data_IF_966833841536
#
_entry.id   IF_966833841536
#
_cell.length_a   1.000
_cell.length_b   1.000
_cell.length_c   1.000
_cell.angle_alpha   90.00
_cell.angle_beta   90.00
_cell.angle_gamma   90.00
#
_symmetry.space_group_name_H-M   'P 1'
#
loop_
_entity.id
_entity.type
_entity.pdbx_description
1 polymer ?
#
# COMPACT_ATOMS: atom_id res chain seq x y z
N UNK A 1 -3.58 -20.28 -16.51
CA UNK A 1 -4.37 -18.94 -16.18
C UNK A 1 -4.08 -17.54 -15.55
N UNK A 2 -3.74 -16.69 -16.15
CA UNK A 2 -3.49 -15.69 -15.82
C UNK A 2 -4.47 -14.59 -15.20
N UNK A 3 -5.16 -14.06 -14.30
CA UNK A 3 -6.31 -13.00 -14.55
C UNK A 3 -5.52 -11.45 -14.53
N UNK A 4 -5.58 -10.67 -14.89
CA UNK A 4 -5.42 -9.59 -15.23
C UNK A 4 -6.44 -8.03 -15.37
N UNK A 5 -5.81 -7.26 -14.12
CA UNK A 5 -6.99 -5.96 -14.56
C UNK A 5 -6.04 -5.60 -15.41
N UNK A 6 -5.44 -4.11 -14.60
CA UNK A 6 -4.50 -2.84 -15.37
C UNK A 6 -3.27 -3.23 -15.43
N UNK A 7 -2.55 -4.22 -14.26
CA UNK A 7 -1.60 -4.62 -14.51
C UNK A 7 -0.37 -3.86 -13.57
N UNK A 8 -0.68 -2.96 -12.81
CA UNK A 8 -0.14 -2.36 -11.83
C UNK A 8 0.66 -2.35 -11.47
N UNK A 9 0.65 -3.88 -10.67
CA UNK A 9 1.49 -4.11 -9.71
C UNK A 9 3.33 -4.43 -9.63
N UNK A 10 3.72 -4.25 -8.54
CA UNK A 10 5.29 -4.26 -9.09
C UNK A 10 5.69 -5.43 -8.74
N UNK A 11 5.41 -6.44 -8.24
CA UNK A 11 5.84 -7.94 -7.79
C UNK A 11 5.76 -8.81 -8.78
N UNK A 12 5.03 -8.71 -9.90
CA UNK A 12 5.11 -9.81 -11.20
C UNK A 12 3.77 -10.54 -11.06
N UNK A 13 2.93 -9.97 -10.61
CA UNK A 13 1.95 -11.33 -10.18
C UNK A 13 1.19 -11.17 -11.62
N UNK A 14 0.97 -10.77 -12.51
CA UNK A 14 -0.14 -10.86 -13.45
C UNK A 14 1.45 -11.03 -14.90
N UNK A 15 2.49 -11.50 -14.62
CA UNK A 15 3.57 -11.85 -15.55
C UNK A 15 3.01 -13.38 -15.58
N UNK A 16 3.16 -14.12 -17.14
CA UNK A 16 3.13 -15.33 -17.44
C UNK A 16 4.48 -16.02 -17.47
N UNK A 17 4.70 -16.21 -16.14
CA UNK A 17 6.69 -16.75 -16.11
C UNK A 17 6.43 -18.37 -16.56
N UNK A 18 5.23 -18.89 -16.54
CA UNK A 18 5.10 -20.16 -16.86
C UNK A 18 4.36 -20.32 -18.31
N UNK A 19 4.07 -19.17 -19.08
CA UNK A 19 3.32 -19.08 -20.44
C UNK A 19 2.31 -19.30 -19.86
N UNK A 20 1.16 -19.67 -20.70
CA UNK A 20 -0.46 -19.98 -20.38
C UNK A 20 -1.48 -18.83 -21.40
N UNK A 21 -2.43 -18.87 -20.63
CA UNK A 21 -3.50 -17.66 -21.37
C UNK A 21 -3.80 -16.41 -20.08
N UNK A 22 -3.52 -15.13 -20.19
CA UNK A 22 -4.16 -14.07 -19.53
C UNK A 22 -5.32 -13.58 -19.96
N UNK A 23 -6.33 -13.84 -19.12
CA UNK A 23 -7.46 -13.48 -18.65
C UNK A 23 -7.80 -11.69 -18.59
N UNK A 24 -8.17 -11.30 -19.52
CA UNK A 24 -7.96 -9.45 -19.42
C UNK A 24 -9.51 -9.51 -18.79
N UNK A 25 -9.43 -8.57 -17.58
CA UNK A 25 -10.60 -8.24 -16.73
C UNK A 25 -11.06 -6.86 -17.19
N UNK A 26 -10.30 -6.20 -17.77
CA UNK A 26 -10.68 -4.83 -17.98
C UNK A 26 -12.11 -4.63 -18.67
N UNK A 27 -12.47 -5.28 -19.41
CA UNK A 27 -14.08 -5.60 -20.16
C UNK A 27 -15.33 -5.20 -19.32
N UNK A 28 -15.04 -5.85 -17.68
CA UNK A 28 -15.92 -6.24 -16.54
C UNK A 28 -16.17 -4.81 -16.17
N UNK A 29 -16.43 -3.65 -16.68
CA UNK A 29 -16.13 -2.12 -16.14
C UNK A 29 -17.46 -1.79 -15.40
N UNK A 30 -18.46 -2.76 -15.19
CA UNK A 30 -20.22 -1.71 -14.79
C UNK A 30 -19.85 -1.74 -13.43
N UNK A 31 -20.46 -0.42 -12.84
CA UNK A 31 -20.87 -0.21 -11.67
C UNK A 31 -22.22 -1.21 -11.63
N UNK A 32 -22.76 -1.75 -10.79
CA UNK A 32 -23.76 -2.77 -11.11
C UNK A 32 -25.11 -2.22 -9.73
N UNK A 33 -24.17 -1.75 -8.61
CA UNK A 33 -25.65 -1.00 -7.56
C UNK A 33 -24.91 -0.10 -7.09
N UNK A 34 -25.17 0.79 -6.16
CA UNK A 34 -24.95 1.93 -5.57
C UNK A 34 -25.79 1.82 -4.64
N UNK A 35 -25.83 1.62 -3.52
CA UNK A 35 -26.68 1.41 -2.42
C UNK A 35 -26.66 2.14 -0.83
N UNK A 36 -26.60 3.61 -0.99
CA UNK A 36 -26.38 4.49 0.03
C UNK A 36 -26.95 3.81 1.56
N UNK A 37 -28.32 3.72 1.44
CA UNK A 37 -28.76 3.41 2.57
C UNK A 37 -28.10 2.19 3.70
N UNK A 38 -27.28 1.23 2.37
CA UNK A 38 -26.94 -0.18 2.73
C UNK A 38 -25.71 0.42 2.87
N UNK A 39 -24.74 1.73 2.74
CA UNK A 39 -23.53 2.19 3.10
C UNK A 39 -22.57 1.13 2.28
N UNK A 40 -23.36 0.26 0.57
CA UNK A 40 -22.44 -0.47 -0.23
C UNK A 40 -22.55 -0.70 -1.66
N UNK A 41 -21.89 -1.17 -2.38
CA UNK A 41 -21.80 -0.64 -4.11
C UNK A 41 -21.58 -2.34 -4.11
N UNK A 42 -21.66 -2.83 -5.34
CA UNK A 42 -21.84 -3.66 -5.94
C UNK A 42 -20.77 -3.26 -7.37
N UNK A 43 -19.79 -3.98 -7.94
CA UNK A 43 -18.72 -3.82 -8.73
C UNK A 43 -18.40 -4.76 -9.56
N UNK A 44 -18.37 -4.68 -11.37
CA UNK A 44 -17.37 -5.63 -11.81
C UNK A 44 -15.41 -5.63 -11.35
N UNK A 45 -15.03 -6.53 -11.43
CA UNK A 45 -13.29 -6.48 -11.48
C UNK A 45 -12.75 -5.56 -12.13
N UNK A 46 -13.05 -4.97 -13.67
CA UNK A 46 -12.29 -4.45 -14.28
C UNK A 46 -13.02 -2.70 -13.96
N UNK A 47 -13.76 -2.64 -12.85
CA UNK A 47 -13.73 -0.98 -12.60
C UNK A 47 -12.89 -0.55 -12.21
N UNK A 48 -12.16 0.57 -12.64
CA UNK A 48 -11.19 1.71 -12.06
C UNK A 48 -11.68 2.29 -11.06
N UNK A 49 -10.60 2.16 -9.96
CA UNK A 49 -10.55 3.03 -8.46
C UNK A 49 -11.19 4.19 -8.58
N UNK A 50 -10.48 5.15 -9.26
CA UNK A 50 -10.62 6.60 -9.57
C UNK A 50 -12.02 6.46 -10.41
N UNK A 51 -12.61 5.89 -10.75
CA UNK A 51 -14.12 5.57 -11.90
C UNK A 51 -14.92 5.70 -10.87
N UNK A 52 -14.86 4.43 -9.70
CA UNK A 52 -15.87 3.96 -8.49
C UNK A 52 -15.75 5.41 -7.20
N UNK A 53 -14.55 6.03 -7.37
CA UNK A 53 -14.74 7.35 -6.64
C UNK A 53 -15.82 8.86 -6.92
N UNK A 54 -15.29 8.80 -8.28
CA UNK A 54 -15.72 9.93 -8.54
C UNK A 54 -17.54 9.34 -8.59
N UNK A 55 -17.61 8.27 -8.77
CA UNK A 55 -19.38 7.45 -8.70
C UNK A 55 -19.77 7.85 -7.55
N UNK A 56 -19.00 7.46 -6.41
CA UNK A 56 -19.30 7.65 -5.09
C UNK A 56 -19.19 8.79 -4.31
N UNK A 57 -19.19 9.92 -5.32
CA UNK A 57 -18.27 10.97 -4.32
C UNK A 57 -19.76 11.63 -4.55
N UNK A 58 -20.60 11.29 -5.99
CA UNK A 58 -22.19 12.05 -6.07
C UNK A 58 -23.32 11.86 -5.17
N UNK A 59 -22.74 10.56 -3.93
CA UNK A 59 -24.04 10.34 -2.92
C UNK A 59 -23.32 10.47 -1.73
N UNK A 60 -22.22 11.89 -1.84
CA UNK A 60 -21.31 11.81 -0.35
C UNK A 60 -20.83 10.85 -0.09
N UNK A 61 -20.72 9.58 -0.73
CA UNK A 61 -19.84 8.23 -0.18
C UNK A 61 -17.98 8.38 -0.69
N UNK A 62 -17.62 7.55 0.13
CA UNK A 62 -16.24 7.16 -0.71
C UNK A 62 -15.68 5.65 -0.44
N UNK A 63 -15.14 4.97 -1.08
CA UNK A 63 -14.43 3.37 -0.68
C UNK A 63 -13.11 4.21 0.06
N UNK A 64 -12.95 3.49 1.24
CA UNK A 64 -11.15 4.24 1.65
C UNK A 64 -10.13 3.38 1.59
N UNK A 65 -10.33 2.38 0.82
CA UNK A 65 -8.76 2.10 0.56
C UNK A 65 -8.22 2.87 -0.35
N UNK A 66 -7.09 3.38 -0.53
CA UNK A 66 -6.75 4.54 -1.81
C UNK A 66 -5.08 4.01 -2.59
N UNK A 67 -5.12 3.14 -3.22
CA UNK A 67 -3.73 2.42 -3.50
C UNK A 67 -3.23 3.40 -4.76
N UNK A 68 -1.93 4.18 -4.56
CA UNK A 68 -1.27 4.93 -5.32
C UNK A 68 -1.69 5.03 -6.72
N UNK A 69 -1.73 3.87 -7.34
CA UNK A 69 -2.61 3.57 -8.74
C UNK A 69 -3.81 3.87 -9.10
N UNK A 70 -4.65 4.11 -8.25
CA UNK A 70 -6.02 4.93 -8.47
C UNK A 70 -6.50 5.28 -9.51
N UNK A 71 -5.84 6.30 -10.49
CA UNK A 71 -6.20 6.17 -12.26
C UNK A 71 -6.61 5.12 -12.86
N UNK A 72 -5.67 3.91 -12.19
CA UNK A 72 -5.61 3.03 -13.62
C UNK A 72 -5.60 1.42 -12.69
N UNK A 73 -5.43 1.18 -11.26
CA UNK A 73 -5.74 -0.14 -11.10
C UNK A 73 -7.13 -0.33 -10.95
N UNK A 74 -7.55 -1.36 -11.21
CA UNK A 74 -9.26 -2.34 -11.30
C UNK A 74 -9.11 -2.96 -10.23
N UNK A 75 -10.82 -2.92 -9.73
CA UNK A 75 -11.15 -3.15 -8.77
C UNK A 75 -11.38 -4.93 -8.41
N UNK A 76 -10.76 -5.64 -8.97
CA UNK A 76 -10.60 -6.78 -9.12
C UNK A 76 -9.31 -7.17 -8.83
N UNK A 77 -8.20 -6.10 -9.46
CA UNK A 77 -6.92 -6.19 -9.07
C UNK A 77 -6.57 -6.09 -7.76
N UNK A 78 -7.25 -4.48 -7.00
CA UNK A 78 -6.75 -3.97 -6.03
C UNK A 78 -7.19 -5.31 -4.65
N UNK A 79 -8.33 -5.76 -5.19
CA UNK A 79 -9.08 -7.04 -4.12
C UNK A 79 -7.57 -8.43 -4.16
N UNK A 80 -7.97 -9.10 -5.41
CA UNK A 80 -6.77 -9.97 -5.48
C UNK A 80 -5.54 -9.78 -4.92
N UNK A 81 -4.75 -7.98 -4.64
CA UNK A 81 -3.56 -7.86 -4.42
C UNK A 81 -3.52 -8.12 -2.47
N UNK A 82 -4.84 -7.37 -1.89
CA UNK A 82 -5.40 -7.00 -0.45
C UNK A 82 -4.50 -5.26 -0.88
N UNK A 83 -4.64 -4.79 -1.71
CA UNK A 83 -4.26 -3.19 -1.92
C UNK A 83 -4.32 -2.56 -0.44
N UNK A 84 -3.38 -1.87 0.18
CA UNK A 84 -3.45 -0.55 1.06
C UNK A 84 -3.66 0.52 0.69
N UNK A 85 -2.66 1.62 1.00
CA UNK A 85 -2.73 3.03 0.64
C UNK A 85 -2.37 3.92 1.96
N UNK A 86 -2.19 5.50 1.65
CA UNK A 86 -1.98 6.37 3.06
C UNK A 86 -3.18 5.92 3.99
N UNK A 87 -4.31 5.74 3.63
CA UNK A 87 -5.65 5.87 4.48
C UNK A 87 -5.49 4.57 5.31
N UNK A 88 -4.68 3.31 4.98
CA UNK A 88 -5.00 2.31 5.90
C UNK A 88 -4.49 2.38 7.29
N UNK A 89 -3.92 3.09 7.95
CA UNK A 89 -3.48 3.80 8.81
C UNK A 89 -5.07 3.64 9.70
N UNK A 90 -5.56 4.76 9.27
CA UNK A 90 -6.98 4.62 10.10
C UNK A 90 -8.32 3.34 9.48
N UNK A 91 -8.12 3.44 8.32
CA UNK A 91 -9.64 2.57 7.61
C UNK A 91 -9.15 1.56 7.49
N UNK A 92 -7.72 0.35 7.63
CA UNK A 92 -7.71 -0.96 7.16
C UNK A 92 -6.84 -0.92 5.88
N UNK A 93 -6.95 -2.11 5.65
CA UNK A 93 -6.41 -2.43 3.81
C UNK A 93 -7.66 -2.91 3.05
N UNK A 94 -7.83 -3.17 1.83
CA UNK A 94 -9.13 -3.97 1.04
C UNK A 94 -9.64 -5.05 1.87
N UNK A 95 -9.30 -6.12 2.51
CA UNK A 95 -9.57 -7.05 3.47
C UNK A 95 -11.28 -6.38 3.92
N UNK A 96 -10.72 -5.38 4.33
CA UNK A 96 -12.15 -4.80 5.97
C UNK A 96 -13.08 -3.75 5.26
N UNK A 97 -13.04 -4.01 3.78
CA UNK A 97 -13.60 -3.30 3.02
C UNK A 97 -14.50 -4.05 2.05
N UNK A 98 -14.36 -5.09 1.91
CA UNK A 98 -15.07 -6.51 0.75
C UNK A 98 -15.76 -7.17 1.83
N UNK A 99 -17.30 -6.66 1.38
CA UNK A 99 -18.18 -8.00 2.07
C UNK A 99 -18.58 -9.16 1.31
N UNK A 100 -18.23 -9.34 0.16
CA UNK A 100 -18.48 -10.16 -0.64
C UNK A 100 -18.22 -10.34 -1.88
N UNK A 101 -17.55 -11.98 -2.25
CA UNK A 101 -16.96 -12.40 -4.03
C UNK A 101 -17.97 -12.95 -4.84
N UNK A 102 -17.84 -12.40 -6.05
CA UNK A 102 -18.27 -13.49 -7.09
C UNK A 102 -16.78 -13.71 -8.23
N UNK A 103 -16.56 -15.27 -7.70
CA UNK A 103 -15.42 -16.20 -8.06
C UNK A 103 -15.88 -17.11 -9.09
N UNK A 104 -14.92 -17.04 -10.25
CA UNK A 104 -14.98 -18.04 -11.36
C UNK A 104 -13.86 -19.15 -10.04
N UNK A 105 -14.08 -20.52 -10.02
CA UNK A 105 -12.92 -21.46 -10.00
C UNK A 105 -12.59 -22.00 -10.84
N UNK A 106 -10.97 -22.74 -10.61
CA UNK A 106 -10.48 -23.24 -11.70
C UNK A 106 -11.07 -24.72 -12.13
N UNK A 107 -12.14 -25.20 -12.11
CA UNK A 107 -13.04 -26.15 -12.48
C UNK A 107 -14.38 -25.41 -13.05
N UNK A 108 -14.05 -24.28 -13.12
CA UNK A 108 -15.33 -23.55 -13.91
C UNK A 108 -16.38 -23.07 -13.21
N UNK A 109 -16.50 -23.79 -12.08
CA UNK A 109 -17.59 -23.04 -11.30
C UNK A 109 -17.43 -21.73 -10.77
N UNK A 110 -18.81 -21.30 -10.63
CA UNK A 110 -19.23 -19.95 -9.83
C UNK A 110 -19.65 -19.98 -8.89
N UNK A 111 -18.89 -19.35 -7.82
CA UNK A 111 -19.26 -19.45 -5.85
C UNK A 111 -19.63 -17.68 -6.04
N UNK A 112 -20.41 -17.80 -4.91
CA UNK A 112 -20.58 -16.57 -4.19
C UNK A 112 -19.70 -16.52 -3.03
N UNK A 113 -19.16 -15.36 -2.14
CA UNK A 113 -18.60 -15.79 -0.46
C UNK A 113 -19.04 -14.73 0.16
N UNK A 114 -19.20 -14.63 1.16
CA UNK A 114 -19.66 -13.43 1.63
C UNK A 114 -21.24 -13.36 1.86
N UNK A 115 -21.34 -11.77 1.77
CA UNK A 115 -22.79 -11.54 2.36
C UNK A 115 -22.98 -10.08 1.61
N UNK A 116 -24.01 -9.43 1.42
CA UNK A 116 -24.27 -8.04 1.65
C UNK A 116 -24.48 -7.35 2.39
N UNK A 117 -24.61 -8.20 3.48
CA UNK A 117 -24.85 -6.98 5.16
C UNK A 117 -23.70 -7.21 5.92
N UNK A 118 -23.38 -6.03 6.67
CA UNK A 118 -22.26 -6.08 7.65
C UNK A 118 -21.53 -6.84 8.30
N UNK A 119 -23.06 -7.34 9.14
CA UNK A 119 -22.45 -8.82 9.45
C UNK A 119 -23.26 -10.05 8.90
N UNK A 120 -21.71 -10.97 9.01
CA UNK A 120 -22.21 -12.48 8.11
C UNK A 120 -21.41 -13.48 8.83
N UNK A 121 -21.93 -14.50 9.86
CA UNK A 121 -21.27 -15.73 10.30
C UNK A 121 -21.50 -16.92 9.75
N UNK A 122 -22.08 -16.70 8.53
CA UNK A 122 -22.30 -18.01 7.83
C UNK A 122 -21.55 -19.01 7.31
N UNK A 123 -20.71 -19.66 7.97
CA UNK A 123 -19.51 -20.53 7.43
C UNK A 123 -18.31 -19.87 7.37
N UNK A 124 -17.24 -20.52 7.07
CA UNK A 124 -16.41 -20.17 6.92
C UNK A 124 -15.93 -18.70 6.17
N UNK A 125 -14.96 -17.91 6.11
CA UNK A 125 -15.25 -16.55 5.67
C UNK A 125 -14.10 -17.04 4.34
N UNK A 126 -14.79 -17.06 3.34
CA UNK A 126 -13.91 -17.36 1.97
C UNK A 126 -14.00 -16.51 1.39
N UNK A 127 -14.38 -15.00 1.60
CA UNK A 127 -14.59 -13.74 1.21
C UNK A 127 -12.82 -13.24 1.10
N UNK A 128 -12.25 -13.35 2.68
CA UNK A 128 -10.89 -13.45 3.11
C UNK A 128 -9.67 -14.09 2.51
N UNK A 129 -10.05 -15.32 2.15
CA UNK A 129 -9.64 -16.49 1.55
C UNK A 129 -9.00 -15.61 -0.02
N UNK A 130 -9.87 -15.39 -0.90
CA UNK A 130 -9.55 -15.25 -1.91
C UNK A 130 -9.06 -13.15 -1.92
N UNK A 131 -8.93 -12.56 -1.25
CA UNK A 131 -9.00 -11.27 -0.85
C UNK A 131 -6.83 -11.98 -0.45
N UNK A 132 -6.20 -10.62 -1.42
CA UNK A 132 -5.10 -11.00 -1.44
C UNK A 132 -4.54 -12.02 -1.75
N UNK A 133 -5.22 -12.88 -2.47
CA UNK A 133 -4.83 -14.37 -3.47
C UNK A 133 -3.81 -14.24 -4.34
N UNK A 134 -3.41 -12.81 -4.64
CA UNK A 134 -3.02 -12.85 -6.14
C UNK A 134 -3.60 -13.58 -7.38
N UNK A 135 -4.42 -13.97 -7.45
CA UNK A 135 -5.22 -14.50 -8.74
C UNK A 135 -4.86 -15.94 -8.94
N UNK A 136 -4.19 -16.57 -7.61
CA UNK A 136 -3.93 -18.16 -7.27
C UNK A 136 -5.06 -19.08 -7.12
N UNK A 137 -6.06 -18.91 -6.69
CA UNK A 137 -7.21 -19.37 -6.20
C UNK A 137 -8.36 -19.42 -7.10
N UNK A 138 -8.42 -18.41 -7.81
CA UNK A 138 -9.41 -18.34 -8.66
C UNK A 138 -9.78 -16.93 -9.42
N UNK A 139 -10.63 -16.87 -10.43
CA UNK A 139 -10.81 -15.09 -10.79
C UNK A 139 -11.99 -14.74 -10.23
N UNK A 140 -11.87 -13.43 -9.91
CA UNK A 140 -12.84 -12.53 -9.13
C UNK A 140 -13.28 -11.81 -10.24
N UNK A 141 -14.63 -11.86 -10.31
CA UNK A 141 -15.58 -11.09 -11.37
C UNK A 141 -16.22 -10.25 -10.82
N UNK A 142 -17.14 -9.85 -9.91
CA UNK A 142 -17.73 -9.08 -9.44
C UNK A 142 -17.26 -8.75 -7.63
N UNK A 143 -17.40 -8.03 -7.11
CA UNK A 143 -17.19 -7.60 -5.73
C UNK A 143 -18.56 -6.94 -5.10
N UNK A 144 -18.99 -7.03 -3.83
CA UNK A 144 -19.42 -6.08 -3.10
C UNK A 144 -18.96 -5.54 -1.98
N UNK A 145 -18.97 -4.16 -1.95
CA UNK A 145 -18.06 -3.31 -0.70
C UNK A 145 -18.79 -2.99 -0.26
N UNK A 146 -18.04 -2.60 1.40
CA UNK A 146 -18.17 -1.40 2.50
C UNK A 146 -18.31 0.27 1.86
N UNK A 147 -19.01 0.72 2.20
CA UNK A 147 -18.73 2.32 1.79
C UNK A 147 -18.62 3.03 3.43
N UNK A 148 -18.05 4.03 3.30
CA UNK A 148 -18.54 5.13 4.13
C UNK A 148 -18.67 6.56 3.72
N UNK A 149 -19.51 7.47 4.72
CA UNK A 149 -19.96 9.25 4.09
C UNK A 149 -18.24 9.69 3.94
N UNK A 150 -18.33 10.87 3.15
CA UNK A 150 -17.18 11.26 2.87
C UNK A 150 -17.12 12.46 4.43
N UNK A 151 -15.80 12.59 5.18
CA UNK A 151 -15.16 13.14 6.06
C UNK A 151 -16.06 14.80 5.79
N UNK A 152 -16.48 15.07 6.77
CA UNK A 152 -16.63 16.69 6.57
C UNK A 152 -15.89 17.90 6.21
N UNK A 153 -14.67 16.69 6.85
CA UNK A 153 -13.21 18.23 6.92
C UNK A 153 -12.08 17.16 6.79
N UNK A 154 -10.90 17.85 6.40
CA UNK A 154 -9.77 17.37 6.60
C UNK A 154 -8.67 18.36 6.61
N UNK A 155 -7.49 18.12 7.23
CA UNK A 155 -6.05 19.25 7.68
C UNK A 155 -5.22 18.20 7.81
N UNK A 156 -3.78 19.36 6.79
CA UNK A 156 -3.20 18.29 6.70
C UNK A 156 -1.47 19.41 8.01
N UNK A 157 -0.43 18.59 8.34
CA UNK A 157 0.23 19.52 9.48
C UNK A 157 1.41 18.37 9.04
N UNK A 158 2.42 19.20 8.53
CA UNK A 158 3.53 19.03 8.08
C UNK A 158 5.27 19.59 8.64
N UNK A 159 5.91 18.67 9.11
CA UNK A 159 6.73 18.90 10.02
C UNK A 159 8.42 18.84 9.29
N UNK A 160 9.27 19.10 9.48
CA UNK A 160 10.84 19.23 9.33
C UNK A 160 11.42 18.50 10.19
N UNK A 161 12.75 17.42 9.94
CA UNK A 161 13.27 16.80 11.36
C UNK A 161 14.90 16.48 11.10
N UNK A 162 15.48 17.10 11.67
CA UNK A 162 17.02 16.74 11.37
C UNK A 162 17.51 15.55 11.49
N UNK A 163 16.44 14.50 11.84
CA UNK A 163 17.03 13.37 11.88
C UNK A 163 15.73 12.55 11.36
N UNK A 164 16.04 11.17 10.17
CA UNK A 164 14.96 10.17 9.61
C UNK A 164 14.57 9.55 11.52
N UNK A 165 15.18 9.44 12.08
CA UNK A 165 14.62 8.56 13.41
C UNK A 165 14.11 9.20 14.25
N UNK A 166 14.09 10.49 14.56
CA UNK A 166 13.20 11.53 15.71
C UNK A 166 11.75 11.68 14.90
N UNK A 167 12.34 11.71 13.33
CA UNK A 167 10.54 11.87 12.60
C UNK A 167 10.06 10.47 12.80
N UNK A 168 10.49 9.29 12.50
CA UNK A 168 9.92 7.77 13.11
C UNK A 168 9.62 8.02 14.70
N UNK A 169 10.19 8.33 15.53
CA UNK A 169 9.57 8.58 16.77
C UNK A 169 8.65 9.56 17.12
N UNK A 170 8.80 10.63 16.39
CA UNK A 170 7.15 11.61 16.57
C UNK A 170 6.00 10.53 16.09
N UNK A 171 6.07 9.75 15.11
CA UNK A 171 5.07 9.13 14.64
C UNK A 171 4.71 8.11 16.18
N UNK A 172 5.48 7.29 16.82
CA UNK A 172 5.26 6.79 17.76
C UNK A 172 4.22 7.54 18.60
N UNK A 173 5.04 9.06 19.15
CA UNK A 173 4.43 9.82 20.08
C UNK A 173 2.83 10.43 19.82
N UNK A 174 2.71 10.62 18.54
CA UNK A 174 1.04 11.02 18.40
C UNK A 174 0.05 9.74 18.86
N UNK A 175 0.46 8.62 18.47
CA UNK A 175 -0.47 7.35 18.99
C UNK A 175 -0.02 7.41 20.54
N UNK A 176 0.76 7.52 21.21
CA UNK A 176 0.60 7.66 22.70
C UNK A 176 0.05 8.95 22.62
N UNK A 177 -0.05 9.75 22.25
CA UNK A 177 -1.46 11.05 22.44
C UNK A 177 -2.81 10.60 22.45
N UNK A 178 -2.81 9.52 21.82
CA UNK A 178 -3.96 9.02 21.73
C UNK A 178 -4.95 9.39 20.24
N UNK A 179 -4.02 9.98 19.30
CA UNK A 179 -4.28 10.46 18.37
C UNK A 179 -4.25 9.14 17.31
N UNK A 180 -4.80 8.71 16.23
CA UNK A 180 -5.08 8.47 14.89
C UNK A 180 -5.29 8.60 13.77
N UNK A 181 -4.62 9.26 13.38
CA UNK A 181 -4.64 10.03 12.17
C UNK A 181 -5.13 9.62 10.96
N UNK A 182 -5.99 10.35 10.14
CA UNK A 182 -5.86 9.50 8.67
C UNK A 182 -4.91 8.71 7.72
N UNK A 183 -3.60 9.80 7.80
CA UNK A 183 -2.42 8.95 6.94
C UNK A 183 -1.09 9.59 7.96
N UNK A 184 -0.44 9.15 8.19
CA UNK A 184 1.16 9.72 8.07
C UNK A 184 2.06 9.31 7.64
N UNK A 185 3.12 10.34 6.34
CA UNK A 185 3.47 10.22 5.42
C UNK A 185 4.54 10.87 5.91
N UNK A 186 5.93 9.88 5.21
CA UNK A 186 7.27 10.43 5.75
C UNK A 186 7.92 10.27 4.36
N UNK A 187 8.93 11.08 4.10
CA UNK A 187 9.92 10.98 2.66
C UNK A 187 10.87 11.56 3.34
N UNK A 188 12.13 10.91 2.98
CA UNK A 188 13.61 11.73 3.79
C UNK A 188 14.38 12.37 2.80
N UNK A 189 15.76 12.86 3.21
CA UNK A 189 16.53 13.92 2.44
C UNK A 189 16.48 13.55 0.76
N UNK A 190 16.84 12.59 0.66
CA UNK A 190 17.04 11.23 -0.82
C UNK A 190 15.89 12.28 -2.23
N UNK A 191 14.39 11.97 -0.99
CA UNK A 191 12.93 12.46 -1.83
C UNK A 191 13.30 14.03 -1.85
N UNK A 192 13.45 14.66 -0.69
CA UNK A 192 13.12 15.98 -0.70
C UNK A 192 14.13 16.96 -1.71
N UNK A 193 15.53 16.21 -2.40
CA UNK A 193 16.35 16.78 -2.46
C UNK A 193 16.27 16.73 -4.18
N UNK A 194 15.87 14.95 -4.36
CA UNK A 194 15.12 14.66 -5.87
C UNK A 194 14.04 15.57 -6.32
N UNK A 195 12.97 15.98 -5.71
CA UNK A 195 11.86 16.75 -5.79
C UNK A 195 12.23 18.22 -6.11
N UNK A 196 13.11 18.98 -5.14
CA UNK A 196 13.44 20.42 -4.88
C UNK A 196 14.45 20.41 -6.37
N UNK A 197 15.39 19.64 -6.91
CA UNK A 197 16.15 19.26 -7.82
C UNK A 197 15.02 19.53 -9.14
N UNK A 198 14.04 18.57 -9.19
CA UNK A 198 13.11 18.49 -10.35
C UNK A 198 11.79 19.64 -10.92
N UNK A 199 11.42 20.62 -9.67
CA UNK A 199 10.58 21.26 -9.53
C UNK A 199 11.88 22.70 -9.67
N UNK A 200 12.74 23.02 -9.63
CA UNK A 200 13.93 24.04 -9.51
C UNK A 200 13.05 24.87 -8.53
N UNK A 201 12.45 24.56 -7.13
CA UNK A 201 12.22 24.62 -5.83
C UNK A 201 12.90 24.28 -4.67
N UNK A 202 13.17 25.44 -4.10
CA UNK A 202 14.14 25.06 -2.43
C UNK A 202 13.25 24.81 -1.37
N UNK A 203 13.53 23.61 -1.16
CA UNK A 203 12.57 23.01 0.09
C UNK A 203 14.01 23.35 1.38
N UNK A 204 13.59 22.90 2.69
CA UNK A 204 14.57 23.10 3.39
C UNK A 204 15.44 21.33 3.44
N UNK A 205 16.94 21.53 3.13
CA UNK A 205 17.96 20.94 3.88
C UNK A 205 17.98 19.82 5.04
N UNK A 206 16.54 19.22 4.90
CA UNK A 206 16.62 18.25 6.50
C UNK A 206 16.60 16.75 5.97
N UNK A 207 16.66 16.23 7.10
CA UNK A 207 16.84 15.03 6.73
C UNK A 207 15.25 13.68 6.22
N UNK A 208 14.38 14.29 7.10
CA UNK A 208 12.83 13.65 6.67
C UNK A 208 11.93 14.96 6.50
N UNK A 209 10.93 14.78 6.52
CA UNK A 209 9.44 15.68 6.05
C UNK A 209 8.49 14.56 6.41
N UNK A 210 7.80 15.04 7.29
CA UNK A 210 6.25 14.28 7.86
C UNK A 210 5.35 15.07 7.59
N UNK A 211 4.27 14.42 6.86
CA UNK A 211 3.12 14.72 6.63
C UNK A 211 2.33 13.73 7.24
N UNK A 212 1.06 14.92 8.39
CA UNK A 212 0.10 14.20 8.91
C UNK A 212 -1.23 14.66 8.59
N UNK A 213 -2.24 13.81 7.98
CA UNK A 213 -3.55 14.10 7.69
C UNK A 213 -4.65 13.75 8.79
N UNK A 214 -5.29 14.63 9.17
CA UNK A 214 -6.56 14.37 10.23
C UNK A 214 -7.75 14.52 9.24
N UNK A 215 -8.89 13.91 9.49
CA UNK A 215 -10.28 13.64 8.54
C UNK A 215 -11.53 13.83 9.91
N UNK A 216 -12.31 14.31 9.79
CA UNK A 216 -13.39 13.80 10.68
C UNK A 216 -14.46 15.17 10.35
N UNK A 217 -15.44 15.20 11.33
CA UNK A 217 -16.26 16.57 11.19
C UNK A 217 -15.37 17.97 11.40
N UNK A 218 -16.06 19.18 11.47
CA UNK A 218 -14.89 20.12 11.50
C UNK A 218 -13.98 20.82 12.70
N UNK A 219 -14.92 19.86 14.03
CA UNK A 219 -14.80 20.58 15.23
C UNK A 219 -13.02 19.48 16.16
N UNK A 220 -13.98 18.12 15.65
CA UNK A 220 -12.49 16.77 15.78
C UNK A 220 -11.09 17.33 14.58
N UNK A 221 -11.06 17.60 13.68
CA UNK A 221 -10.20 18.24 12.87
C UNK A 221 -9.07 19.00 13.20
N UNK A 222 -10.50 20.20 13.66
CA UNK A 222 -9.34 21.36 14.45
C UNK A 222 -8.51 20.66 15.71
N UNK A 223 -9.23 20.28 16.86
CA UNK A 223 -8.93 20.13 17.96
C UNK A 223 -7.74 18.70 17.83
N UNK A 224 -8.05 17.58 16.54
CA UNK A 224 -6.98 16.80 16.50
C UNK A 224 -5.67 17.43 15.71
N UNK A 225 -5.89 18.34 14.81
CA UNK A 225 -4.33 18.95 14.07
C UNK A 225 -3.69 19.91 15.26
N UNK A 226 -4.63 20.42 16.33
CA UNK A 226 -3.18 21.61 17.08
C UNK A 226 -2.79 20.76 17.95
N UNK A 227 -3.56 19.32 18.73
CA UNK A 227 -2.99 18.57 19.76
C UNK A 227 -1.54 17.40 18.25
N UNK A 228 -1.83 17.40 16.76
CA UNK A 228 -0.81 16.67 16.09
C UNK A 228 0.51 18.08 16.33
N UNK A 229 0.01 19.19 15.77
CA UNK A 229 1.09 19.95 15.57
C UNK A 229 1.78 20.57 17.06
N UNK A 230 1.76 19.96 17.76
CA UNK A 230 1.60 20.08 19.89
C UNK A 230 2.87 19.00 19.85
N UNK A 231 2.19 18.10 19.35
CA UNK A 231 3.54 16.76 19.50
C UNK A 231 4.40 16.67 18.45
N UNK A 232 4.33 17.54 17.26
CA UNK A 232 5.27 17.31 16.30
C UNK A 232 6.48 18.21 16.97
N UNK A 233 6.36 19.60 17.28
CA UNK A 233 6.52 20.61 18.10
C UNK A 233 7.76 19.80 19.40
N UNK A 234 7.02 19.21 20.18
CA UNK A 234 7.50 18.38 21.14
C UNK A 234 8.77 17.60 21.08
N UNK A 235 8.35 16.42 19.62
CA UNK A 235 9.18 16.10 19.01
C UNK A 235 10.59 16.39 18.66
N UNK A 236 10.64 17.93 18.31
CA UNK A 236 11.70 18.48 18.28
C UNK A 236 12.23 19.06 16.26
N UNK A 237 10.77 18.77 16.37
CA UNK A 237 10.76 19.33 14.66
C UNK A 237 11.19 20.92 14.98
N UNK A 238 11.72 20.74 13.28
CA UNK A 238 12.66 22.24 13.04
C UNK A 238 11.70 23.10 12.84
N UNK A 239 10.50 22.94 11.69
CA UNK A 239 9.78 23.73 10.95
C UNK A 239 8.41 22.82 11.21
N UNK A 240 7.27 23.63 11.43
CA UNK A 240 6.23 22.56 11.47
C UNK A 240 4.93 24.02 11.02
N UNK A 241 4.37 22.83 9.96
CA UNK A 241 2.92 24.31 9.08
C UNK A 241 2.09 23.27 9.03
N UNK A 242 0.96 23.95 10.03
CA UNK A 242 -0.80 23.74 9.61
C UNK A 242 -1.21 24.33 8.40
N UNK A 243 -2.00 23.74 7.72
CA UNK A 243 -2.74 24.54 6.62
C UNK A 243 -3.94 25.27 7.00
N UNK A 244 -3.85 26.36 6.66
CA UNK A 244 -5.01 27.23 7.04
C UNK A 244 -5.74 27.57 5.74
N UNK A 245 -5.16 27.32 4.42
CA UNK A 245 -5.63 27.77 3.24
C UNK A 245 -5.52 26.67 2.39
N UNK A 246 -6.61 25.98 1.22
CA UNK A 246 -6.31 25.43 -0.12
C UNK A 246 -5.15 25.19 -0.86
N UNK A 247 -4.74 26.38 -0.66
CA UNK A 247 -3.13 26.42 -1.11
C UNK A 247 -1.78 25.92 -0.47
N UNK A 248 -2.11 26.01 0.99
CA UNK A 248 -0.91 25.69 1.87
C UNK A 248 -1.21 24.24 2.21
N UNK A 249 -2.11 23.53 1.78
CA UNK A 249 -2.87 22.22 2.17
C UNK A 249 -2.25 21.66 0.89
N UNK A 250 -2.82 22.14 -0.22
CA UNK A 250 -1.71 21.91 -1.53
C UNK A 250 -0.07 21.66 -1.91
N UNK A 251 -0.26 22.51 -1.21
CA UNK A 251 1.92 22.86 -0.48
C UNK A 251 2.35 21.78 0.17
N UNK A 252 1.86 21.66 1.22
CA UNK A 252 2.17 20.34 1.75
C UNK A 252 2.47 18.98 0.94
N UNK A 253 1.70 18.67 0.65
CA UNK A 253 1.40 17.33 -0.27
C UNK A 253 2.24 17.41 -1.38
N UNK A 254 3.19 18.27 -2.02
CA UNK A 254 3.66 18.63 -3.42
C UNK A 254 5.32 17.32 -2.99
N UNK A 255 6.20 17.27 -1.96
CA UNK A 255 6.93 16.76 -2.12
C UNK A 255 6.15 15.04 -2.14
N UNK A 256 5.10 14.78 -1.83
CA UNK A 256 4.98 13.57 -1.76
C UNK A 256 4.38 13.01 -3.00
N UNK A 257 3.27 13.97 -3.71
CA UNK A 257 2.78 13.82 -5.03
C UNK A 257 3.95 13.82 -5.71
N UNK A 258 5.46 14.47 -6.01
CA UNK A 258 6.22 14.68 -6.50
C UNK A 258 7.56 13.23 -6.86
N UNK A 259 7.37 13.23 -5.77
CA UNK A 259 8.43 12.42 -5.00
C UNK A 259 9.21 10.72 -6.29
N UNK A 260 7.96 10.29 -6.44
CA UNK A 260 7.66 9.19 -7.24
C UNK A 260 8.56 9.56 -8.69
N UNK A 261 8.37 10.33 -9.46
CA UNK A 261 8.19 11.06 -10.61
C UNK A 261 9.41 12.00 -10.70
N UNK A 262 10.08 12.43 -9.35
CA UNK A 262 11.41 13.28 -9.46
C UNK A 262 12.26 12.34 -9.17
N UNK A 263 12.49 10.85 -8.59
CA UNK A 263 14.01 10.13 -8.00
C UNK A 263 14.20 10.10 -9.85
N UNK A 264 13.68 9.14 -10.80
CA UNK A 264 14.33 8.25 -12.01
C UNK A 264 14.57 9.84 -12.83
N UNK A 265 13.99 10.71 -12.77
CA UNK A 265 13.98 11.84 -13.73
C UNK A 265 15.17 12.58 -13.25
N UNK A 266 15.53 12.49 -11.81
CA UNK A 266 17.06 13.54 -11.11
C UNK A 266 17.79 12.58 -11.41
N UNK A 267 17.92 11.26 -10.75
CA UNK A 267 19.02 10.09 -10.41
C UNK A 267 19.50 9.50 -12.18
N UNK A 268 18.51 9.41 -13.44
CA UNK A 268 19.00 8.74 -15.03
C UNK A 268 18.95 7.32 -14.53
N UNK A 269 18.87 6.57 -13.42
CA UNK A 269 18.55 5.42 -13.16
C UNK A 269 16.88 4.88 -13.02
N UNK A 270 16.66 3.58 -13.23
CA UNK A 270 15.52 3.26 -12.55
C UNK A 270 14.93 2.95 -11.38
N UNK A 271 13.99 3.20 -10.85
CA UNK A 271 13.50 2.95 -9.29
C UNK A 271 12.85 1.43 -9.37
N UNK A 272 13.56 1.09 -8.37
CA UNK A 272 13.15 -0.19 -7.87
C UNK A 272 12.59 -0.41 -6.72
N UNK A 273 10.78 -0.20 -6.38
CA UNK A 273 10.44 0.31 -5.41
C UNK A 273 10.41 -1.03 -4.25
N UNK A 274 11.01 -1.36 -3.39
CA UNK A 274 10.42 -2.58 -2.48
C UNK A 274 9.48 -2.14 -1.15
N UNK A 275 9.10 -2.82 -0.87
CA UNK A 275 7.66 -2.80 0.40
C UNK A 275 7.72 -3.83 1.34
N UNK A 276 8.03 -3.25 2.55
CA UNK A 276 8.02 -3.92 3.44
C UNK A 276 7.37 -2.78 4.73
N UNK A 277 7.04 -3.51 5.67
CA UNK A 277 6.26 -3.28 6.68
C UNK A 277 6.57 -3.49 8.25
N UNK A 278 7.38 -2.58 9.32
CA UNK A 278 7.65 -2.90 10.23
C UNK A 278 6.55 -2.74 11.49
N UNK A 279 6.86 -2.98 12.75
CA UNK A 279 5.96 -2.44 14.44
C UNK A 279 6.75 -1.27 14.05
N UNK A 280 5.48 -0.15 14.50
CA UNK A 280 5.60 1.35 14.49
C UNK A 280 6.76 2.20 15.68
N UNK A 281 7.06 1.27 16.51
CA UNK A 281 8.16 1.13 17.52
C UNK A 281 9.32 1.09 16.86
N UNK A 282 9.72 0.21 15.74
CA UNK A 282 10.28 0.31 14.98
C UNK A 282 10.98 1.12 13.67
N UNK A 283 10.12 1.88 13.38
CA UNK A 283 10.62 2.46 12.36
C UNK A 283 12.18 3.25 12.68
N UNK A 284 12.04 3.91 13.51
CA UNK A 284 13.14 4.56 13.53
C UNK A 284 14.80 3.77 13.52
N UNK A 285 14.58 2.65 14.37
CA UNK A 285 15.25 1.39 14.21
C UNK A 285 15.50 0.62 12.39
N UNK A 286 14.47 1.11 11.92
CA UNK A 286 13.98 0.20 10.13
C UNK A 286 14.70 1.39 9.69
N UNK A 287 14.73 2.46 9.48
CA UNK A 287 14.93 3.78 8.62
C UNK A 287 16.39 3.82 8.73
N UNK A 288 17.33 3.75 9.97
CA UNK A 288 18.95 3.39 9.95
C UNK A 288 19.33 2.34 9.26
N UNK A 289 18.23 1.08 9.55
CA UNK A 289 19.52 -0.11 9.75
C UNK A 289 19.12 -0.35 7.70
N UNK A 290 18.21 -0.05 7.01
CA UNK A 290 17.52 -0.14 5.59
C UNK A 290 18.72 0.79 5.02
N UNK A 291 19.55 1.90 5.73
CA UNK A 291 19.99 2.75 5.01
C UNK A 291 21.73 2.08 4.82
N UNK A 292 21.81 1.66 6.14
CA UNK A 292 23.00 0.71 6.28
C UNK A 292 23.27 -0.26 5.23
N UNK A 293 22.43 -1.22 5.56
CA UNK A 293 22.04 -1.95 4.22
C UNK A 293 22.70 -1.67 2.85
N UNK A 294 22.00 -0.63 2.35
CA UNK A 294 21.97 -0.28 1.39
C UNK A 294 23.79 0.38 1.07
N UNK A 295 24.12 0.69 1.99
CA UNK A 295 25.22 1.58 1.85
C UNK A 295 26.72 0.55 1.36
N UNK A 296 26.08 -0.29 2.28
CA UNK A 296 27.35 -1.78 2.50
C UNK A 296 27.47 -2.48 0.94
N UNK A 297 26.00 -2.50 0.42
CA UNK A 297 25.71 -3.00 -1.00
C UNK A 297 26.18 -2.13 -1.58
N UNK A 298 26.74 -0.57 -1.75
CA UNK A 298 26.53 0.46 -2.43
C UNK A 298 25.63 0.89 -3.40
N UNK A 299 24.18 0.85 -3.14
CA UNK A 299 23.09 1.42 -3.52
C UNK A 299 22.01 2.22 -3.16
N UNK A 300 22.36 3.26 -3.78
CA UNK A 300 21.86 4.37 -3.25
C UNK A 300 19.92 4.16 -3.21
N UNK A 301 19.48 4.75 -1.72
CA UNK A 301 18.46 4.37 -1.36
C UNK A 301 17.85 5.77 -1.25
N UNK A 302 16.21 5.97 -2.00
CA UNK A 302 15.09 6.99 -0.83
C UNK A 302 14.02 5.98 -0.27
N UNK A 303 13.73 6.87 0.58
CA UNK A 303 12.48 6.38 1.69
C UNK A 303 11.87 7.04 1.42
N UNK A 304 10.72 6.49 1.48
CA UNK A 304 9.26 6.88 1.13
C UNK A 304 8.41 5.81 2.14
N UNK A 305 7.56 7.15 3.38
CA UNK A 305 6.88 5.85 4.06
C UNK A 305 5.56 5.84 4.25
N UNK A 306 4.25 5.33 4.21
CA UNK A 306 3.10 5.48 4.99
C UNK A 306 3.89 4.93 6.83
N UNK A 307 4.04 5.69 7.37
CA UNK A 307 5.01 5.82 8.41
C UNK A 307 3.84 5.78 9.62
N UNK A 308 2.84 5.79 9.15
CA UNK A 308 1.46 5.58 10.31
C UNK A 308 1.13 4.53 10.47
N UNK A 309 1.31 3.18 9.50
CA UNK A 309 1.28 1.93 9.68
C UNK A 309 2.27 1.40 9.56
N UNK A 310 3.66 1.61 9.57
CA UNK A 310 4.62 1.10 9.19
C UNK A 310 5.22 0.62 7.98
N UNK A 311 4.59 0.79 7.15
CA UNK A 311 4.82 0.39 5.74
C UNK A 311 6.38 1.24 5.09
N UNK A 312 7.01 0.62 4.64
CA UNK A 312 8.19 1.41 4.15
C UNK A 312 8.78 1.33 2.70
N UNK A 313 8.37 2.45 2.12
CA UNK A 313 8.89 2.02 0.47
C UNK A 313 10.62 2.41 0.35
N UNK A 314 11.39 1.57 0.45
CA UNK A 314 12.52 1.50 0.11
C UNK A 314 13.13 1.50 -1.54
N UNK A 315 13.24 2.87 -2.40
CA UNK A 315 13.30 2.90 -3.62
C UNK A 315 14.70 2.65 -3.54
N UNK A 316 14.93 1.70 -4.78
CA UNK A 316 16.50 1.82 -4.78
C UNK A 316 16.22 2.19 -6.54
N UNK A 317 17.53 3.23 -6.79
CA UNK A 317 18.05 3.42 -7.98
C UNK A 317 19.16 2.71 -8.68
N UNK A 318 18.63 1.92 -9.29
CA UNK A 318 19.67 0.77 -10.17
C UNK A 318 19.55 1.27 -11.49
N UNK A 319 21.09 0.73 -12.10
CA UNK A 319 21.02 0.44 -13.35
C UNK A 319 20.75 -1.41 -13.56
N UNK A 320 19.50 -1.71 -13.53
CA UNK A 320 18.77 -3.31 -13.89
C UNK A 320 19.61 -3.79 -15.47
N UNK A 321 20.42 -3.05 -16.29
CA UNK A 321 21.04 -3.65 -17.42
C UNK A 321 22.93 -4.27 -17.02
N UNK A 322 23.01 -3.66 -15.39
CA UNK A 322 23.92 -4.15 -15.06
C UNK A 322 24.08 -5.56 -14.22
N UNK A 323 24.71 -6.76 -14.48
CA UNK A 323 24.26 -8.00 -13.95
C UNK A 323 24.98 -7.65 -12.35
N UNK A 324 26.08 -6.99 -12.14
CA UNK A 324 26.70 -6.85 -10.92
C UNK A 324 25.64 -6.04 -9.89
N UNK A 325 25.56 -5.15 -10.30
CA UNK A 325 24.65 -3.70 -9.77
C UNK A 325 23.35 -4.44 -9.26
N UNK A 326 22.61 -5.51 -10.23
CA UNK A 326 21.27 -6.19 -10.19
C UNK A 326 21.32 -7.03 -8.77
N UNK A 327 22.74 -8.27 -9.15
CA UNK A 327 22.87 -8.82 -7.96
C UNK A 327 23.23 -8.42 -6.48
N UNK A 328 24.08 -6.92 -6.96
CA UNK A 328 23.82 -6.70 -5.08
C UNK A 328 22.75 -5.96 -4.76
N UNK A 329 21.75 -5.42 -5.47
CA UNK A 329 20.37 -4.60 -5.30
C UNK A 329 19.62 -6.15 -4.72
N UNK A 330 19.93 -7.04 -5.43
CA UNK A 330 19.28 -8.48 -4.91
C UNK A 330 19.65 -8.82 -3.05
N UNK A 331 20.74 -8.84 -3.05
CA UNK A 331 21.35 -9.36 -1.85
C UNK A 331 20.81 -8.24 -0.77
N UNK A 332 20.99 -7.11 -1.04
CA UNK A 332 20.43 -5.71 -0.44
C UNK A 332 18.90 -5.93 0.15
N UNK A 333 18.28 -6.11 -0.79
CA UNK A 333 17.08 -6.62 -0.70
C UNK A 333 16.28 -7.91 0.35
N UNK A 334 17.37 -8.86 0.32
CA UNK A 334 17.06 -10.61 0.73
C UNK A 334 17.45 -10.12 2.07
N UNK A 335 18.60 -9.03 2.02
CA UNK A 335 19.17 -8.82 3.65
C UNK A 335 18.06 -7.85 4.23
N UNK A 336 17.43 -6.82 3.85
CA UNK A 336 16.73 -6.15 4.07
C UNK A 336 15.27 -6.99 4.66
N UNK A 337 15.01 -7.58 3.76
CA UNK A 337 13.40 -8.60 4.41
C UNK A 337 13.78 -9.03 5.64
N UNK A 338 14.96 -10.14 5.70
CA UNK A 338 15.37 -11.39 6.68
C UNK A 338 15.63 -10.24 7.97
N UNK A 339 15.83 -8.83 8.05
CA UNK A 339 16.30 -7.87 9.09
C UNK A 339 14.13 -7.82 9.46
N UNK A 340 13.97 -7.26 8.37
CA UNK A 340 12.11 -7.19 8.96
C UNK A 340 11.47 -8.28 9.31
N UNK A 341 11.87 -9.52 9.08
CA UNK A 341 10.95 -10.74 9.81
C UNK A 341 11.93 -11.01 11.17
N UNK A 342 13.36 -10.41 11.54
CA UNK A 342 13.56 -11.11 12.34
C UNK A 342 12.92 -9.63 13.52
N UNK A 343 12.79 -8.34 13.26
CA UNK A 343 12.11 -7.45 14.16
C UNK A 343 10.67 -7.43 14.41
N UNK A 344 10.20 -8.57 13.60
CA UNK A 344 8.69 -8.67 13.90
C UNK A 344 7.59 -7.88 12.87
N UNK A 345 8.68 -7.74 11.90
CA UNK A 345 7.74 -7.01 10.46
C UNK A 345 7.05 -8.26 9.42
N UNK A 346 6.66 -7.66 8.61
CA UNK A 346 6.37 -8.38 7.27
C UNK A 346 7.33 -8.24 6.10
N UNK A 347 7.63 -9.12 4.89
CA UNK A 347 8.03 -8.66 3.62
C UNK A 347 6.98 -7.79 3.09
N UNK A 348 6.04 -7.95 3.02
CA UNK A 348 5.32 -7.37 2.08
C UNK A 348 4.01 -6.40 2.72
N UNK A 349 3.66 -4.66 3.00
CA UNK A 349 2.58 -4.23 3.55
C UNK A 349 1.93 -4.13 2.34
N UNK A 350 1.66 -3.92 1.44
CA UNK A 350 0.93 -3.88 0.35
C UNK A 350 0.87 -4.15 -1.07
N UNK A 351 2.18 -4.51 -1.84
CA UNK A 351 2.88 -4.60 -2.76
C UNK A 351 2.54 -6.04 -3.13
N UNK A 352 2.10 -7.29 -2.42
CA UNK A 352 2.26 -8.82 -2.18
C UNK A 352 3.25 -9.62 -2.57
N UNK A 353 3.09 -10.98 -2.86
CA UNK A 353 4.40 -11.54 -2.56
C UNK A 353 4.62 -12.05 -4.35
N UNK A 354 3.53 -11.76 -4.89
CA UNK A 354 4.34 -12.09 -6.36
C UNK A 354 5.20 -13.25 -6.69
N UNK A 355 6.14 -13.15 -7.72
CA UNK A 355 7.41 -14.12 -8.17
C UNK A 355 8.54 -13.05 -7.71
N UNK A 356 8.42 -12.25 -7.03
CA UNK A 356 9.49 -11.85 -6.51
C UNK A 356 10.39 -11.63 -5.11
N UNK A 357 9.48 -12.08 -4.16
CA UNK A 357 9.14 -12.29 -3.12
C UNK A 357 9.05 -13.91 -2.80
N UNK A 358 8.86 -15.06 -3.63
CA UNK A 358 7.86 -16.03 -3.10
C UNK A 358 9.13 -17.10 -2.50
N UNK A 359 11.13 -16.63 -2.80
CA UNK A 359 11.65 -17.62 -1.62
C UNK A 359 11.46 -17.35 -0.83
N UNK A 360 11.64 -15.97 -0.27
CA UNK A 360 11.13 -15.61 1.13
C UNK A 360 10.16 -15.75 2.34
N UNK A 361 8.78 -15.45 1.52
CA UNK A 361 7.54 -16.11 2.15
C UNK A 361 7.48 -17.23 3.16
N UNK A 362 8.13 -18.42 2.86
CA UNK A 362 8.38 -19.57 3.72
C UNK A 362 9.75 -19.28 4.61
N UNK A 363 10.15 -18.06 4.92
CA UNK A 363 11.08 -17.71 5.73
C UNK A 363 10.14 -16.69 6.87
N UNK A 364 9.31 -16.33 6.25
CA UNK A 364 8.40 -15.32 7.00
C UNK A 364 7.33 -16.15 7.44
N UNK A 365 6.55 -16.79 6.83
CA UNK A 365 5.34 -17.40 7.43
C UNK A 365 5.89 -19.27 7.98
N UNK A 366 6.65 -19.74 8.28
CA UNK A 366 7.31 -20.62 8.60
C UNK A 366 6.90 -21.73 7.88
N UNK A 367 7.47 -23.06 8.57
CA UNK A 367 7.38 -24.56 7.40
C UNK A 367 5.82 -24.88 7.67
N UNK A 368 5.21 -24.65 8.71
CA UNK A 368 3.76 -25.18 8.68
C UNK A 368 2.61 -24.79 8.15
N UNK A 369 2.78 -22.87 8.22
CA UNK A 369 1.53 -21.97 7.75
C UNK A 369 1.87 -22.29 5.81
N UNK A 370 3.19 -22.59 5.60
CA UNK A 370 3.59 -22.92 4.04
C UNK A 370 2.87 -24.13 3.06
N UNK A 371 2.90 -24.77 4.50
CA UNK A 371 2.45 -26.31 4.34
C UNK A 371 0.93 -26.10 4.08
N UNK A 372 0.37 -25.54 4.71
CA UNK A 372 -1.10 -25.33 4.51
C UNK A 372 -1.48 -24.25 3.44
N UNK A 373 -1.05 -23.52 3.10
CA UNK A 373 -1.33 -22.29 2.06
C UNK A 373 -1.38 -23.35 0.88
N UNK A 374 -0.07 -24.69 0.45
CA UNK A 374 -0.24 -25.53 -0.58
C UNK A 374 -1.47 -26.33 -0.38
N UNK A 375 -1.50 -26.82 0.23
CA UNK A 375 -2.78 -27.62 0.78
C UNK A 375 -3.65 -27.20 0.35
N UNK A 376 -3.93 -26.24 0.65
CA UNK A 376 -5.29 -24.52 -0.11
C UNK A 376 -5.52 -24.62 -1.14
N UNK A 377 -4.31 -24.39 -1.68
CA UNK A 377 -4.44 -24.43 -3.60
C UNK A 377 -4.10 -25.93 -4.19
N UNK A 378 -3.58 -27.11 -3.28
CA UNK A 378 -3.88 -27.91 -3.87
C UNK A 378 -5.30 -28.51 -4.22
N UNK A 379 -5.92 -28.42 -3.07
CA UNK A 379 -7.71 -28.29 -3.19
C UNK A 379 -8.59 -28.01 -3.79
N UNK A 380 -7.98 -26.37 -4.01
CA UNK A 380 -8.43 -25.39 -5.35
C UNK A 380 -8.46 -25.66 -6.49
N UNK A 381 -6.97 -25.44 -6.84
CA UNK A 381 -6.01 -25.84 -7.76
C UNK A 381 -5.86 -26.97 -8.13
N UNK A 382 -5.93 -27.88 -8.17
CA UNK A 382 -5.36 -29.43 -8.12
C UNK A 382 -4.32 -29.61 -9.54
N UNK A 383 -4.83 -28.90 -10.60
CA UNK A 383 -4.09 -29.10 -12.05
C UNK A 383 -3.14 -27.55 -12.20
N UNK A 384 -3.02 -26.63 -11.09
CA UNK A 384 -2.03 -25.97 -10.84
C UNK A 384 -2.08 -25.23 -12.16
N UNK A 385 -3.48 -24.39 -12.74
CA UNK A 385 -3.69 -23.74 -13.91
C UNK A 385 -3.75 -22.23 -13.18
N UNK A 386 -4.41 -22.05 -12.30
CA UNK A 386 -4.32 -20.47 -11.41
C UNK A 386 -3.23 -19.79 -11.08
N UNK A 387 -2.56 -18.82 -11.96
CA UNK A 387 -1.75 -18.13 -11.90
C UNK A 387 -0.55 -18.95 -11.49
N UNK A 388 0.13 -19.99 -11.80
CA UNK A 388 1.19 -20.75 -11.31
C UNK A 388 2.40 -20.04 -11.26
N UNK A 389 3.24 -20.15 -10.35
CA UNK A 389 4.73 -19.54 -9.78
C UNK A 389 4.80 -18.40 -9.03
N UNK A 390 3.20 -18.10 -8.73
CA UNK A 390 3.38 -16.87 -7.91
C UNK A 390 3.52 -17.36 -5.91
N UNK A 391 3.78 -16.56 -5.28
CA UNK A 391 3.76 -16.66 -4.04
C UNK A 391 4.24 -17.64 -3.48
N UNK A 392 5.04 -18.86 -3.92
CA UNK A 392 5.57 -20.14 -3.62
C UNK A 392 4.69 -21.23 -3.38
N UNK A 393 3.45 -21.49 -4.14
CA UNK A 393 2.25 -21.89 -3.34
C UNK A 393 2.08 -22.72 -5.05
#
# INVERSE_FOLDING_TARGET
>A
VIPRGAGTNFVGGVVPSKGGIVVDLTGMNRILEISPADLRCTVEAGVVHAKLESELAKHGLFWPPDPGSSDACTMGGVIAMNAGGMRALKYGTTRDWVLGLKVVLPNGEIIRTGSRTLKGNAGYDLTRLFVGSEGTLGIITEATLKLRPIPEAENRISAYFESIEKAGEAVSKIYMAGIVPASIELMDRSVIAAVSKWLGKKFPDMDAYLIVSVDGSRSEVEATASKVEQVLRESGASQVLRATTQEEFNEIWTIRSEGATALPNVTGKMNVTHDVCVPISKLPEAFKTIREICDRYGIPVAILSHAGDGNVHAIFSVNLNDPEESARAKRAHDEMCRYVIRIGGTISGEHGIGIDKAELLAEEVGPAAMALMRAIKGLIDPNNIMNPGKMGV
#
